data_IF_887195821730
#
_entry.id   IF_887195821730
#
_cell.length_a   1.000
_cell.length_b   1.000
_cell.length_c   1.000
_cell.angle_alpha   90.00
_cell.angle_beta   90.00
_cell.angle_gamma   90.00
#
_symmetry.space_group_name_H-M   'P 1'
#
loop_
_entity.id
_entity.type
_entity.pdbx_description
1 polymer ?
#
# COMPACT_ATOMS: atom_id res chain seq x y z
N UNK A 1 -32.09 -22.52 23.01
CA UNK A 1 -32.21 -24.14 23.04
C UNK A 1 -33.05 -24.87 21.84
N UNK A 2 -32.81 -26.34 21.29
CA UNK A 2 -33.00 -26.32 20.14
C UNK A 2 -33.49 -26.09 18.51
N UNK A 3 -33.26 -26.10 17.42
CA UNK A 3 -33.07 -27.39 17.45
C UNK A 3 -34.97 -28.00 17.04
N UNK A 4 -34.97 -28.50 15.94
CA UNK A 4 -34.19 -29.54 14.69
C UNK A 4 -35.74 -29.21 13.76
N UNK A 5 -35.71 -30.63 12.99
CA UNK A 5 -35.47 -30.59 11.37
C UNK A 5 -36.72 -31.07 10.49
N UNK A 6 -36.32 -30.73 9.16
CA UNK A 6 -36.93 -32.15 8.34
C UNK A 6 -36.77 -32.10 6.86
N UNK A 7 -35.59 -32.40 5.76
CA UNK A 7 -35.71 -33.97 5.67
C UNK A 7 -37.06 -34.04 4.63
N UNK A 8 -37.08 -34.01 3.17
CA UNK A 8 -37.64 -35.15 2.63
C UNK A 8 -36.95 -34.95 1.16
N UNK A 9 -36.58 -36.33 0.66
CA UNK A 9 -35.71 -36.24 -0.72
C UNK A 9 -37.05 -37.21 -1.37
N UNK A 10 -37.21 -36.85 -2.89
CA UNK A 10 -36.29 -37.96 -4.16
C UNK A 10 -36.07 -37.56 -5.38
N UNK A 11 -35.36 -38.38 -5.71
CA UNK A 11 -34.85 -38.34 -7.14
C UNK A 11 -35.76 -39.14 -7.99
N UNK A 12 -35.04 -39.07 -9.22
CA UNK A 12 -35.87 -38.33 -10.24
C UNK A 12 -36.44 -39.11 -11.13
N UNK A 13 -37.20 -38.73 -12.85
CA UNK A 13 -37.14 -39.75 -13.80
C UNK A 13 -36.12 -38.97 -14.56
N UNK A 14 -35.73 -39.66 -15.56
CA UNK A 14 -34.99 -39.03 -16.84
C UNK A 14 -35.31 -39.11 -17.88
N UNK A 15 -34.83 -38.53 -19.09
CA UNK A 15 -34.86 -38.25 -20.63
C UNK A 15 -35.22 -36.61 -20.75
N UNK A 16 -34.71 -36.36 -22.12
CA UNK A 16 -33.31 -36.66 -23.19
C UNK A 16 -32.87 -35.64 -24.22
N UNK A 17 -31.93 -34.79 -24.25
CA UNK A 17 -31.55 -33.80 -25.02
C UNK A 17 -31.75 -32.86 -24.96
N UNK A 18 -30.65 -31.70 -25.08
CA UNK A 18 -29.95 -31.83 -26.07
C UNK A 18 -28.08 -30.56 -25.93
N UNK A 19 -27.50 -31.47 -26.79
CA UNK A 19 -26.17 -30.79 -26.74
C UNK A 19 -26.31 -29.14 -26.72
N UNK A 20 -25.45 -28.48 -26.09
CA UNK A 20 -24.72 -27.00 -26.49
C UNK A 20 -23.32 -26.98 -25.63
N UNK A 21 -21.97 -27.77 -26.28
CA UNK A 21 -20.88 -27.75 -25.18
C UNK A 21 -20.22 -25.76 -24.85
N UNK A 22 -20.08 -25.79 -23.78
CA UNK A 22 -19.16 -24.75 -22.92
C UNK A 22 -18.08 -25.53 -22.30
N UNK A 23 -17.05 -25.50 -22.66
CA UNK A 23 -15.92 -26.34 -22.05
C UNK A 23 -15.62 -25.66 -20.85
N UNK A 24 -16.55 -25.61 -19.33
CA UNK A 24 -16.01 -25.97 -18.26
C UNK A 24 -14.57 -26.18 -18.19
N UNK A 25 -13.73 -25.42 -18.60
CA UNK A 25 -12.21 -24.88 -17.86
C UNK A 25 -12.63 -24.41 -16.77
N UNK A 26 -12.77 -25.43 -15.89
CA UNK A 26 -12.36 -25.34 -14.35
C UNK A 26 -11.07 -24.85 -13.82
N UNK A 27 -11.31 -23.32 -13.53
CA UNK A 27 -10.37 -22.54 -13.02
C UNK A 27 -9.45 -22.95 -12.03
N UNK A 28 -8.47 -24.06 -12.19
CA UNK A 28 -7.64 -24.92 -11.07
C UNK A 28 -6.86 -23.16 -10.72
N UNK A 29 -6.97 -23.30 -9.45
CA UNK A 29 -6.82 -22.27 -8.57
C UNK A 29 -5.22 -22.44 -9.11
N UNK A 30 -4.21 -21.78 -9.79
CA UNK A 30 -3.02 -22.02 -9.99
C UNK A 30 -2.25 -21.83 -8.80
N UNK A 31 -2.01 -23.17 -8.27
CA UNK A 31 -1.38 -23.37 -7.03
C UNK A 31 -0.42 -22.46 -7.09
N UNK A 32 -0.19 -21.38 -5.62
CA UNK A 32 0.97 -20.27 -5.90
C UNK A 32 2.02 -21.37 -5.86
N UNK A 33 2.96 -21.10 -7.16
CA UNK A 33 4.06 -21.64 -7.40
C UNK A 33 4.83 -21.82 -6.60
N UNK A 34 5.13 -22.61 -5.49
CA UNK A 34 6.21 -22.42 -4.05
C UNK A 34 7.47 -22.03 -4.74
N UNK A 35 7.98 -21.11 -3.61
CA UNK A 35 9.12 -20.73 -4.27
C UNK A 35 10.44 -21.00 -4.18
N UNK A 36 10.84 -21.90 -4.74
CA UNK A 36 12.06 -22.89 -4.32
C UNK A 36 13.52 -22.00 -3.98
N UNK A 37 13.62 -20.91 -4.42
CA UNK A 37 14.89 -20.13 -3.87
C UNK A 37 15.13 -19.92 -2.76
N UNK A 38 16.02 -19.71 -2.21
CA UNK A 38 16.84 -19.91 -0.52
C UNK A 38 16.28 -18.22 -0.07
N UNK A 39 15.54 -18.56 0.60
CA UNK A 39 15.10 -17.14 1.25
C UNK A 39 16.14 -16.45 2.30
N UNK A 40 16.47 -15.32 1.74
CA UNK A 40 17.07 -14.85 2.57
C UNK A 40 16.28 -13.03 2.73
N UNK A 41 17.19 -12.46 4.06
CA UNK A 41 16.00 -11.04 4.29
C UNK A 41 17.12 -10.26 3.95
N UNK A 42 18.99 -10.19 3.61
CA UNK A 42 19.31 -9.07 3.40
C UNK A 42 20.29 -9.21 2.24
N UNK A 43 20.05 -8.63 1.10
CA UNK A 43 20.82 -8.70 -0.30
C UNK A 43 22.39 -8.23 -0.24
N UNK A 44 22.48 -7.53 1.18
CA UNK A 44 23.93 -6.93 1.34
C UNK A 44 24.63 -7.80 2.04
N UNK A 45 24.26 -9.13 2.93
CA UNK A 45 24.93 -10.01 3.50
C UNK A 45 25.24 -10.99 2.42
N UNK A 46 24.04 -11.76 1.05
CA UNK A 46 24.47 -12.23 0.05
C UNK A 46 25.51 -11.76 -0.94
N UNK A 47 25.38 -9.99 -1.19
CA UNK A 47 26.58 -9.68 -1.76
C UNK A 47 27.81 -9.75 -1.09
N UNK A 48 28.12 -9.33 0.14
CA UNK A 48 29.50 -10.17 1.05
C UNK A 48 29.95 -11.35 0.46
N UNK A 49 28.96 -12.10 0.94
CA UNK A 49 29.40 -13.55 0.79
C UNK A 49 29.25 -13.95 -1.02
N UNK A 50 29.03 -13.42 -1.35
CA UNK A 50 28.73 -13.43 -3.08
C UNK A 50 31.10 -12.67 -3.62
N UNK A 51 31.31 -11.87 -3.07
CA UNK A 51 32.28 -11.17 -3.24
C UNK A 51 33.65 -12.13 -2.65
N UNK A 52 32.78 -12.59 -1.45
CA UNK A 52 33.98 -13.37 -0.68
C UNK A 52 34.59 -14.88 -1.66
N UNK A 53 33.32 -15.34 -2.37
CA UNK A 53 33.47 -16.51 -2.50
C UNK A 53 34.01 -16.24 -4.42
N UNK A 54 34.12 -15.02 -4.57
CA UNK A 54 34.63 -14.56 -5.78
C UNK A 54 36.39 -14.99 -5.75
N UNK A 55 36.76 -15.43 -4.78
CA UNK A 55 38.13 -15.46 -4.25
C UNK A 55 38.47 -17.16 -4.97
N UNK A 56 37.66 -17.72 -5.08
CA UNK A 56 37.20 -19.12 -5.38
C UNK A 56 37.30 -19.20 -6.89
N UNK A 57 36.57 -18.27 -7.33
CA UNK A 57 36.31 -18.43 -8.74
C UNK A 57 37.68 -17.93 -9.61
N UNK A 58 38.67 -16.59 -9.05
CA UNK A 58 39.94 -16.60 -8.92
C UNK A 58 40.77 -17.06 -9.37
N UNK A 59 40.64 -18.27 -8.35
CA UNK A 59 41.56 -19.53 -8.25
C UNK A 59 41.72 -20.66 -8.74
N UNK A 60 40.32 -20.62 -9.42
CA UNK A 60 40.24 -21.60 -10.66
C UNK A 60 40.92 -21.51 -12.33
N UNK A 61 41.54 -20.04 -12.13
CA UNK A 61 42.01 -19.35 -13.02
C UNK A 61 43.36 -19.74 -13.45
N UNK A 62 44.54 -20.18 -12.57
CA UNK A 62 45.70 -20.75 -12.02
C UNK A 62 45.89 -22.16 -12.64
N UNK A 63 44.85 -22.85 -12.97
CA UNK A 63 45.26 -23.86 -13.80
C UNK A 63 44.64 -23.93 -15.66
N UNK A 64 44.26 -22.63 -16.11
CA UNK A 64 44.33 -22.16 -17.07
C UNK A 64 45.24 -21.63 -18.04
N UNK A 65 45.40 -21.54 -19.25
CA UNK A 65 46.17 -20.88 -19.81
C UNK A 65 45.64 -19.53 -20.17
N UNK A 66 47.43 -18.89 -20.54
CA UNK A 66 47.16 -17.36 -19.86
C UNK A 66 46.35 -16.41 -20.62
N UNK A 67 46.54 -17.26 -22.60
CA UNK A 67 45.88 -16.77 -23.66
C UNK A 67 44.35 -16.25 -23.35
N UNK A 68 43.47 -17.38 -22.76
CA UNK A 68 42.09 -17.62 -22.22
C UNK A 68 41.72 -17.85 -20.72
N UNK A 69 42.85 -17.35 -19.95
CA UNK A 69 42.41 -17.16 -18.60
C UNK A 69 41.60 -15.59 -18.10
N UNK A 70 42.11 -14.82 -18.55
CA UNK A 70 40.93 -13.39 -18.05
C UNK A 70 39.32 -13.74 -18.91
N UNK A 71 39.53 -13.87 -20.30
CA UNK A 71 37.69 -13.90 -20.40
C UNK A 71 37.26 -15.19 -19.72
N UNK A 72 37.72 -16.34 -19.72
CA UNK A 72 36.95 -17.70 -19.49
C UNK A 72 36.51 -17.10 -17.42
N UNK A 73 37.89 -16.65 -16.75
CA UNK A 73 37.39 -16.13 -15.32
C UNK A 73 36.09 -15.12 -15.07
N UNK A 74 36.37 -14.20 -16.21
CA UNK A 74 34.79 -12.60 -16.32
C UNK A 74 34.06 -13.80 -16.42
N UNK A 75 33.56 -14.91 -17.56
CA UNK A 75 32.68 -15.48 -18.06
C UNK A 75 32.14 -16.34 -16.99
N UNK A 76 33.12 -17.02 -16.06
CA UNK A 76 32.99 -17.57 -14.93
C UNK A 76 32.14 -17.03 -13.99
N UNK A 77 33.13 -15.80 -13.76
CA UNK A 77 32.48 -14.93 -12.23
C UNK A 77 31.25 -14.84 -12.68
N UNK A 78 30.51 -14.00 -14.16
CA UNK A 78 28.96 -13.97 -14.16
C UNK A 78 28.08 -14.84 -14.29
N UNK A 79 28.56 -16.21 -14.71
CA UNK A 79 27.93 -17.09 -14.72
C UNK A 79 27.70 -18.10 -13.32
N UNK A 80 28.40 -17.51 -12.27
CA UNK A 80 28.79 -18.24 -10.73
C UNK A 80 27.44 -16.91 -9.99
N UNK A 81 27.62 -15.73 -10.62
CA UNK A 81 27.01 -14.76 -9.63
C UNK A 81 25.44 -14.74 -9.75
N UNK A 82 25.52 -14.62 -11.65
CA UNK A 82 24.05 -14.85 -12.26
C UNK A 82 23.43 -15.80 -11.50
N UNK A 83 23.81 -17.07 -11.66
CA UNK A 83 23.22 -18.39 -11.23
C UNK A 83 22.64 -18.41 -9.76
N UNK A 84 23.38 -18.02 -8.86
CA UNK A 84 23.32 -17.60 -7.33
C UNK A 84 22.18 -16.38 -6.84
N UNK A 85 22.21 -15.75 -7.69
CA UNK A 85 21.20 -14.16 -7.82
C UNK A 85 19.58 -14.93 -8.67
N UNK A 86 19.74 -15.55 -9.43
CA UNK A 86 18.21 -16.19 -10.04
C UNK A 86 17.53 -17.37 -8.99
N UNK A 87 19.00 -18.37 -7.76
CA UNK A 87 18.31 -18.98 -6.98
C UNK A 87 18.19 -18.56 -5.58
N UNK A 88 18.60 -17.55 -5.04
CA UNK A 88 18.11 -16.63 -3.93
C UNK A 88 17.04 -15.67 -3.97
N UNK A 89 16.25 -15.46 -3.00
CA UNK A 89 15.11 -14.46 -3.15
C UNK A 89 14.70 -13.89 -1.87
N UNK A 90 14.93 -12.05 -1.97
CA UNK A 90 15.02 -11.26 -1.04
C UNK A 90 14.03 -10.67 -0.56
N UNK A 91 13.44 -11.24 1.04
CA UNK A 91 12.01 -11.12 1.27
C UNK A 91 10.82 -11.52 0.77
N UNK A 92 11.16 -12.58 0.13
CA UNK A 92 10.45 -13.24 -1.32
C UNK A 92 10.39 -12.24 -2.67
N UNK A 93 11.16 -11.10 -2.65
CA UNK A 93 11.40 -10.67 -3.97
C UNK A 93 12.97 -11.02 -4.70
N UNK A 94 12.35 -10.92 -6.12
CA UNK A 94 13.43 -11.50 -6.86
C UNK A 94 14.61 -10.33 -6.33
N UNK A 95 16.10 -11.29 -6.79
CA UNK A 95 17.43 -10.09 -6.94
C UNK A 95 17.27 -9.54 -7.58
N UNK A 96 16.57 -8.79 -8.51
CA UNK A 96 16.48 -7.63 -9.71
C UNK A 96 15.40 -6.67 -9.10
N UNK A 97 14.51 -7.26 -8.11
CA UNK A 97 13.67 -6.47 -7.81
C UNK A 97 13.14 -5.99 -6.46
N UNK A 98 14.87 -6.12 -5.83
CA UNK A 98 14.68 -5.69 -4.21
C UNK A 98 15.86 -4.41 -4.39
N UNK A 99 15.47 -3.48 -3.84
CA UNK A 99 16.19 -2.48 -3.69
C UNK A 99 17.54 -2.60 -2.90
N UNK A 100 18.73 -2.08 -3.44
CA UNK A 100 19.84 -2.06 -2.32
C UNK A 100 19.21 -0.94 -1.84
N UNK A 101 19.03 -1.18 0.15
CA UNK A 101 18.58 -0.68 1.06
C UNK A 101 19.40 0.40 1.39
N UNK A 102 21.00 0.42 0.60
CA UNK A 102 21.82 1.43 0.76
C UNK A 102 21.16 3.06 0.27
N UNK A 103 20.42 2.90 1.30
CA UNK A 103 20.33 4.83 1.50
C UNK A 103 21.69 5.41 1.42
N UNK A 104 21.47 5.94 0.23
CA UNK A 104 22.79 7.41 -0.08
C UNK A 104 22.43 8.54 0.95
N UNK A 105 23.62 8.86 1.78
CA UNK A 105 23.39 10.46 2.26
C UNK A 105 22.42 11.52 1.56
N UNK A 106 22.40 11.31 0.68
CA UNK A 106 22.04 12.77 -0.53
C UNK A 106 20.56 12.29 -0.34
N UNK A 107 19.98 11.10 -0.03
CA UNK A 107 18.66 10.71 0.63
C UNK A 107 17.92 10.39 1.28
N UNK A 108 18.80 10.95 2.99
CA UNK A 108 18.65 10.96 3.65
C UNK A 108 18.50 12.60 4.33
N UNK A 109 19.39 13.46 3.38
CA UNK A 109 19.42 14.70 3.47
C UNK A 109 18.38 15.31 3.32
N UNK A 110 17.57 15.03 1.88
CA UNK A 110 16.05 15.17 1.44
C UNK A 110 15.06 15.23 2.28
N UNK A 111 15.32 13.61 2.75
CA UNK A 111 14.08 13.27 3.81
C UNK A 111 14.02 14.20 4.71
N UNK A 112 15.15 14.73 5.69
CA UNK A 112 15.63 15.22 6.77
C UNK A 112 15.20 17.07 6.57
N UNK A 113 15.36 17.02 5.48
CA UNK A 113 15.14 19.15 5.20
C UNK A 113 13.58 18.92 4.68
N UNK A 114 13.13 18.35 3.90
CA UNK A 114 11.54 18.27 3.98
C UNK A 114 10.73 17.76 5.58
N UNK A 115 11.18 16.70 6.60
CA UNK A 115 10.82 16.26 7.54
C UNK A 115 10.88 17.92 8.73
N UNK A 116 11.91 18.82 8.62
CA UNK A 116 12.30 19.73 9.16
C UNK A 116 11.09 20.79 8.89
N UNK A 117 10.80 21.10 7.53
CA UNK A 117 9.67 22.02 6.90
C UNK A 117 8.32 21.82 7.28
N UNK A 118 8.11 20.37 7.41
CA UNK A 118 6.76 19.76 8.17
C UNK A 118 6.66 20.10 9.48
N UNK A 119 7.43 20.15 10.20
CA UNK A 119 7.68 20.08 11.58
C UNK A 119 7.50 21.87 11.69
N UNK A 120 8.15 22.41 11.23
CA UNK A 120 8.38 23.94 11.24
C UNK A 120 6.25 23.97 10.62
N UNK A 121 5.93 24.23 9.71
CA UNK A 121 4.58 24.38 9.02
C UNK A 121 3.32 23.59 10.58
N UNK A 122 3.67 22.56 10.73
CA UNK A 122 2.90 21.99 12.01
C UNK A 122 2.95 22.76 13.29
N UNK A 123 3.86 22.79 13.15
CA UNK A 123 4.31 23.48 14.64
C UNK A 123 3.75 25.35 14.67
N UNK A 124 4.19 25.89 13.60
CA UNK A 124 3.65 27.24 13.16
C UNK A 124 1.58 26.89 13.04
N UNK A 125 1.64 26.00 12.53
CA UNK A 125 -0.01 25.59 12.12
C UNK A 125 -0.66 25.10 14.13
N UNK A 126 -0.08 25.08 14.79
CA UNK A 126 -0.69 24.00 15.98
C UNK A 126 -0.48 25.31 17.07
N UNK A 127 0.24 26.72 16.55
CA UNK A 127 0.42 27.49 17.51
C UNK A 127 -0.15 28.80 16.83
N UNK A 128 -0.73 29.27 15.36
CA UNK A 128 -1.26 29.74 15.51
C UNK A 128 -2.84 29.72 14.63
N UNK A 129 -3.39 28.53 14.23
CA UNK A 129 -4.09 28.19 13.74
C UNK A 129 -5.74 28.43 14.83
N UNK A 130 -5.34 27.94 16.22
CA UNK A 130 -6.57 27.70 16.94
C UNK A 130 -7.01 29.01 17.44
N UNK A 131 -5.48 30.23 17.63
CA UNK A 131 -6.23 31.47 17.78
C UNK A 131 -7.19 32.52 16.27
N UNK A 132 -6.39 31.94 14.91
CA UNK A 132 -7.42 32.90 14.44
C UNK A 132 -8.82 32.27 13.90
N UNK A 133 -8.89 30.48 14.35
CA UNK A 133 -10.16 30.04 14.27
C UNK A 133 -10.94 30.05 15.72
N UNK A 134 -10.53 30.70 16.53
CA UNK A 134 -11.23 31.16 17.74
C UNK A 134 -11.92 32.44 17.06
N UNK A 135 -10.73 33.52 16.37
CA UNK A 135 -11.53 35.25 16.52
C UNK A 135 -12.63 35.04 15.51
N UNK A 136 -12.42 34.30 14.51
CA UNK A 136 -13.64 33.78 13.44
C UNK A 136 -14.97 33.55 14.15
N UNK A 137 -14.70 32.45 15.08
CA UNK A 137 -15.94 31.59 16.06
C UNK A 137 -16.62 33.00 16.83
N UNK A 138 -15.44 33.69 17.35
CA UNK A 138 -16.03 34.55 18.39
C UNK A 138 -16.64 36.00 17.81
N UNK A 139 -16.50 36.18 16.51
CA UNK A 139 -16.82 37.33 15.54
C UNK A 139 -18.06 36.81 14.90
N UNK A 140 -18.19 35.28 14.72
CA UNK A 140 -19.46 34.56 14.01
C UNK A 140 -20.93 34.94 15.23
N UNK A 141 -20.08 34.01 16.32
CA UNK A 141 -21.21 34.06 17.42
C UNK A 141 -21.86 35.62 17.88
N UNK A 142 -20.68 36.10 17.87
CA UNK A 142 -21.70 37.74 18.14
C UNK A 142 -22.11 38.31 17.38
N UNK A 143 -21.99 38.18 16.37
CA UNK A 143 -22.85 38.49 14.85
C UNK A 143 -24.23 37.82 14.48
N UNK A 144 -24.39 36.48 14.86
CA UNK A 144 -25.74 35.90 15.35
C UNK A 144 -26.26 36.59 16.62
N UNK A 145 -26.03 36.40 17.68
CA UNK A 145 -26.29 37.40 19.12
C UNK A 145 -26.77 38.22 18.63
N UNK A 146 -26.70 39.01 17.70
CA UNK A 146 -26.64 40.82 17.29
C UNK A 146 -28.20 40.33 16.24
N UNK A 147 -28.35 39.61 15.61
CA UNK A 147 -29.33 39.50 14.65
C UNK A 147 -30.03 38.82 15.03
N UNK A 148 -30.57 37.81 16.38
CA UNK A 148 -30.74 37.77 16.71
C UNK A 148 -32.09 38.85 17.63
N UNK A 149 -30.91 39.75 17.92
CA UNK A 149 -31.49 40.56 18.92
C UNK A 149 -32.11 41.79 18.06
N UNK A 150 -31.90 42.39 17.09
CA UNK A 150 -32.83 42.43 16.22
C UNK A 150 -33.79 42.19 15.34
N UNK A 151 -33.87 40.84 15.37
CA UNK A 151 -35.35 39.88 14.93
C UNK A 151 -36.60 40.22 16.53
N UNK A 152 -36.15 40.75 17.45
CA UNK A 152 -37.34 41.56 18.71
C UNK A 152 -37.12 42.85 18.62
N UNK A 153 -38.45 43.45 18.56
CA UNK A 153 -39.97 42.61 19.18
C UNK A 153 -40.35 42.16 17.37
N UNK A 154 -40.40 40.48 18.32
CA UNK A 154 -41.15 39.78 16.69
C UNK A 154 -42.80 40.80 16.72
N UNK A 155 -43.23 41.46 15.45
CA UNK A 155 -44.26 41.74 15.44
C UNK A 155 -45.20 40.43 15.39
N UNK A 156 -46.16 40.14 16.22
CA UNK A 156 -47.20 39.37 16.17
C UNK A 156 -48.64 39.87 15.64
N UNK A 157 -48.90 39.33 14.33
CA UNK A 157 -50.02 39.72 13.78
C UNK A 157 -51.55 40.02 14.51
N UNK A 158 -52.36 41.31 14.13
CA UNK A 158 -53.05 41.87 15.00
C UNK A 158 -54.40 40.54 14.90
N UNK A 159 -55.01 40.22 15.67
CA UNK A 159 -56.19 39.61 16.28
C UNK A 159 -57.45 40.08 15.08
N UNK A 160 -57.88 38.68 14.16
CA UNK A 160 -58.66 39.32 13.11
C UNK A 160 -60.33 39.64 13.74
N UNK A 161 -60.76 41.00 13.38
CA UNK A 161 -61.97 41.53 14.12
C UNK A 161 -63.07 41.30 12.82
N UNK A 162 -64.06 41.31 13.43
CA UNK A 162 -65.17 41.21 12.52
C UNK A 162 -65.52 42.71 12.74
N UNK A 163 -66.33 43.10 11.02
CA UNK A 163 -66.90 44.18 10.68
C UNK A 163 -68.00 44.31 11.75
N UNK A 164 -68.30 45.78 12.69
CA UNK A 164 -69.33 45.78 13.00
C UNK A 164 -70.74 45.80 12.32
N UNK A 165 -71.65 45.01 12.74
CA UNK A 165 -72.49 45.06 12.00
C UNK A 165 -73.61 46.57 12.13
N UNK A 166 -74.01 46.99 10.69
CA UNK A 166 -74.74 47.50 10.61
C UNK A 166 -75.98 48.62 11.36
N UNK A 167 -76.03 49.33 12.63
CA UNK A 167 -77.35 49.75 12.79
C UNK A 167 -77.71 50.75 13.10
#
# INVERSE_FOLDING_TARGET
MAGVPESVVPAPPRDVERMAGTDDQALVPAAAREDFRVHCTSKRAVTEVLELCGHIVQKLGEALPEKIREPALRDAQWTFESAVQENVSINGQAWQETSDNCLMDSDIKVLEDQFDEIIVDVATKRKQYPRKILECVIKTIKAKQEILKQYHPVVQPLDLKYDPDPG
#
